data_IF_827314069249
#
_entry.id   IF_827314069249
#
_cell.length_a   1.000
_cell.length_b   1.000
_cell.length_c   1.000
_cell.angle_alpha   90.00
_cell.angle_beta   90.00
_cell.angle_gamma   90.00
#
_symmetry.space_group_name_H-M   'P 1'
#
loop_
_entity.id
_entity.type
_entity.pdbx_description
1 polymer ?
#
# COMPACT_ATOMS: atom_id res chain seq x y z
N UNK A 1 -53.51 84.42 -80.21
CA UNK A 1 -54.94 85.17 -79.14
C UNK A 1 -54.38 85.19 -78.12
N UNK A 2 -54.37 86.66 -77.32
CA UNK A 2 -53.91 86.93 -76.72
C UNK A 2 -54.31 86.32 -75.21
N UNK A 3 -53.77 85.96 -74.39
CA UNK A 3 -54.62 85.85 -72.82
C UNK A 3 -55.08 87.00 -72.52
N UNK A 4 -56.12 86.87 -71.98
CA UNK A 4 -56.97 88.54 -71.42
C UNK A 4 -56.12 88.28 -69.72
N UNK A 5 -55.66 89.96 -69.70
CA UNK A 5 -55.38 89.98 -68.34
C UNK A 5 -56.46 89.14 -67.46
N UNK A 6 -57.89 89.22 -67.40
CA UNK A 6 -58.55 88.37 -65.97
C UNK A 6 -57.79 86.86 -66.10
N UNK A 7 -57.84 86.61 -67.55
CA UNK A 7 -57.47 84.96 -67.72
C UNK A 7 -56.18 84.74 -66.51
N UNK A 8 -54.82 85.51 -66.41
CA UNK A 8 -53.64 85.53 -66.50
C UNK A 8 -53.91 85.87 -65.00
N UNK A 9 -54.94 86.74 -64.46
CA UNK A 9 -54.94 86.74 -62.67
C UNK A 9 -55.99 85.86 -62.48
N UNK A 10 -56.52 84.71 -62.85
CA UNK A 10 -57.02 84.04 -62.38
C UNK A 10 -56.52 82.32 -62.30
N UNK A 11 -55.30 82.34 -63.47
CA UNK A 11 -54.17 81.65 -63.25
C UNK A 11 -53.18 82.33 -61.83
N UNK A 12 -53.20 82.74 -61.79
CA UNK A 12 -52.11 83.76 -60.49
C UNK A 12 -53.18 83.18 -59.60
N UNK A 13 -54.01 83.04 -59.27
CA UNK A 13 -54.89 82.97 -58.04
C UNK A 13 -54.91 81.52 -57.51
N UNK A 14 -55.10 80.55 -58.86
CA UNK A 14 -55.14 78.73 -58.53
C UNK A 14 -53.76 78.42 -58.38
N UNK A 15 -52.18 79.35 -58.63
CA UNK A 15 -51.38 78.94 -58.22
C UNK A 15 -50.92 79.29 -56.92
N UNK A 16 -51.57 80.45 -56.39
CA UNK A 16 -51.64 80.69 -55.02
C UNK A 16 -51.93 79.90 -54.26
N UNK A 17 -52.99 79.60 -54.83
CA UNK A 17 -53.97 78.14 -54.30
C UNK A 17 -53.02 76.85 -53.91
N UNK A 18 -52.77 76.23 -54.77
CA UNK A 18 -51.99 75.07 -55.23
C UNK A 18 -50.60 75.12 -54.10
N UNK A 19 -49.87 76.73 -54.43
CA UNK A 19 -48.78 76.29 -52.83
C UNK A 19 -49.30 76.52 -51.61
N UNK A 20 -50.29 77.25 -50.88
CA UNK A 20 -51.35 77.32 -49.98
C UNK A 20 -51.27 75.60 -49.93
N UNK A 21 -51.28 74.24 -50.59
CA UNK A 21 -51.53 73.14 -50.30
C UNK A 21 -50.39 72.22 -49.84
N UNK A 22 -49.04 72.98 -50.35
CA UNK A 22 -47.92 71.96 -50.52
C UNK A 22 -47.88 72.14 -48.37
N UNK A 23 -47.85 70.43 -48.06
CA UNK A 23 -47.75 70.94 -46.55
C UNK A 23 -45.94 71.00 -45.86
N UNK A 24 -45.50 71.72 -44.96
CA UNK A 24 -44.38 72.19 -44.70
C UNK A 24 -43.52 70.66 -44.91
N UNK A 25 -42.01 70.69 -45.25
CA UNK A 25 -41.30 69.11 -44.57
C UNK A 25 -41.33 69.27 -43.36
N UNK A 26 -41.01 67.88 -42.92
CA UNK A 26 -41.13 67.41 -41.44
C UNK A 26 -39.97 68.12 -41.05
N UNK A 27 -40.27 68.78 -39.71
CA UNK A 27 -39.16 69.49 -39.06
C UNK A 27 -38.29 68.35 -38.49
N UNK A 28 -39.08 67.47 -37.92
CA UNK A 28 -38.42 66.77 -37.58
C UNK A 28 -37.25 65.10 -38.08
N UNK A 29 -36.02 65.52 -38.61
CA UNK A 29 -35.22 64.53 -39.53
C UNK A 29 -34.63 63.64 -37.50
N UNK A 30 -34.83 62.43 -37.72
CA UNK A 30 -33.84 61.43 -36.66
C UNK A 30 -32.46 61.97 -37.36
N UNK A 31 -31.47 62.30 -36.86
CA UNK A 31 -30.01 63.13 -36.41
C UNK A 31 -29.77 61.87 -35.22
N UNK A 32 -28.95 60.71 -35.63
CA UNK A 32 -28.30 60.30 -35.19
C UNK A 32 -27.46 61.10 -33.63
N UNK A 33 -27.75 60.45 -32.24
CA UNK A 33 -26.74 61.20 -31.52
C UNK A 33 -25.44 61.02 -31.49
N UNK A 34 -24.96 59.65 -32.05
CA UNK A 34 -23.82 59.45 -32.43
C UNK A 34 -23.26 59.83 -33.77
N UNK A 35 -22.11 60.15 -34.13
CA UNK A 35 -21.41 60.18 -35.18
C UNK A 35 -21.11 59.05 -36.29
N UNK A 36 -21.09 58.93 -37.65
CA UNK A 36 -20.37 57.91 -38.42
C UNK A 36 -19.47 57.29 -37.65
N UNK A 37 -18.18 58.15 -37.24
CA UNK A 37 -16.95 57.39 -36.90
C UNK A 37 -17.18 56.90 -35.44
N UNK A 38 -18.25 57.22 -34.25
CA UNK A 38 -18.54 56.43 -33.00
C UNK A 38 -19.17 55.12 -33.41
N UNK A 39 -20.13 55.09 -34.14
CA UNK A 39 -21.00 53.95 -34.67
C UNK A 39 -20.06 53.16 -35.78
N UNK A 40 -18.77 53.31 -36.54
CA UNK A 40 -17.57 52.66 -37.10
C UNK A 40 -17.19 51.86 -36.08
N UNK A 41 -16.91 52.52 -34.65
CA UNK A 41 -15.67 52.24 -33.60
C UNK A 41 -16.62 51.43 -32.73
N UNK A 42 -17.49 51.38 -32.82
CA UNK A 42 -18.76 50.49 -31.80
C UNK A 42 -18.86 49.45 -32.73
N UNK A 43 -19.02 49.62 -33.99
CA UNK A 43 -19.13 48.11 -35.05
C UNK A 43 -18.11 47.63 -34.54
N UNK A 44 -16.73 48.01 -34.81
CA UNK A 44 -15.28 47.30 -34.67
C UNK A 44 -15.02 46.86 -33.82
N UNK A 45 -15.87 47.70 -31.96
CA UNK A 45 -15.73 47.04 -31.05
C UNK A 45 -16.15 45.68 -30.51
N UNK A 46 -16.99 45.94 -31.03
CA UNK A 46 -18.52 44.36 -31.12
C UNK A 46 -17.50 43.22 -32.71
N UNK A 47 -17.05 43.63 -32.92
CA UNK A 47 -16.46 42.27 -34.02
C UNK A 47 -15.40 41.84 -33.09
N UNK A 48 -13.90 42.91 -33.08
CA UNK A 48 -12.75 42.76 -31.83
C UNK A 48 -13.28 41.56 -30.60
N UNK A 49 -14.49 41.77 -30.35
CA UNK A 49 -14.98 41.64 -28.88
C UNK A 49 -15.73 39.94 -29.13
N UNK A 50 -16.32 39.85 -30.15
CA UNK A 50 -16.72 38.44 -30.19
C UNK A 50 -16.09 37.21 -30.56
N UNK A 51 -14.60 37.45 -30.58
CA UNK A 51 -13.76 36.22 -31.28
C UNK A 51 -12.79 35.96 -29.59
N UNK A 52 -13.57 36.01 -28.73
CA UNK A 52 -13.20 35.46 -27.58
C UNK A 52 -12.55 34.37 -27.65
N UNK A 53 -11.75 33.76 -28.60
CA UNK A 53 -10.63 33.09 -28.79
C UNK A 53 -9.09 33.39 -27.78
N UNK A 54 -8.22 32.21 -27.76
CA UNK A 54 -7.00 32.45 -27.96
C UNK A 54 -6.09 32.82 -29.03
N UNK A 55 -5.96 34.21 -28.99
CA UNK A 55 -5.61 34.84 -30.21
C UNK A 55 -3.71 33.70 -30.89
N UNK A 56 -3.36 33.88 -29.40
CA UNK A 56 -2.28 32.85 -29.91
C UNK A 56 -1.28 32.12 -28.48
N UNK A 57 -1.40 30.46 -28.36
CA UNK A 57 -0.76 29.89 -27.36
C UNK A 57 0.78 29.60 -27.62
N UNK A 58 1.51 29.54 -26.80
CA UNK A 58 2.69 28.14 -27.03
C UNK A 58 3.43 28.45 -28.55
N UNK A 59 3.37 29.91 -28.69
CA UNK A 59 3.78 30.37 -30.30
C UNK A 59 3.36 30.14 -31.10
N UNK A 60 1.93 29.42 -31.56
CA UNK A 60 0.88 29.43 -32.57
C UNK A 60 -0.15 29.99 -32.33
N UNK A 61 -0.43 30.61 -33.61
CA UNK A 61 -1.58 31.49 -34.00
C UNK A 61 -2.96 30.93 -34.80
N UNK A 62 -3.90 31.41 -34.44
CA UNK A 62 -5.45 30.71 -35.59
C UNK A 62 -5.48 30.01 -34.68
N UNK A 63 -6.70 28.71 -34.71
CA UNK A 63 -7.33 27.59 -34.54
C UNK A 63 -6.31 27.09 -33.26
N UNK A 64 -5.95 26.86 -32.39
CA UNK A 64 -5.17 26.21 -31.19
C UNK A 64 -5.98 25.13 -31.08
N UNK A 65 -5.33 23.87 -31.45
CA UNK A 65 -5.91 22.52 -30.88
C UNK A 65 -4.38 21.93 -30.33
N UNK A 66 -4.94 21.42 -29.15
CA UNK A 66 -4.08 20.68 -28.12
C UNK A 66 -3.28 19.64 -28.86
N UNK A 67 -2.12 19.49 -28.48
CA UNK A 67 -0.30 19.12 -28.94
C UNK A 67 -0.11 18.60 -28.19
N UNK A 68 0.97 17.49 -27.88
CA UNK A 68 1.56 16.61 -27.22
C UNK A 68 2.38 17.69 -27.10
N UNK A 69 2.88 18.03 -25.42
CA UNK A 69 3.78 18.92 -24.55
C UNK A 69 2.88 20.06 -24.43
N UNK A 70 1.84 20.96 -24.97
CA UNK A 70 1.02 22.31 -24.73
C UNK A 70 1.04 22.02 -22.99
N UNK A 71 0.32 20.90 -22.49
CA UNK A 71 0.40 20.53 -21.07
C UNK A 71 1.46 19.81 -20.55
N UNK A 72 1.98 20.64 -19.27
CA UNK A 72 2.54 19.35 -18.62
C UNK A 72 1.70 18.56 -17.29
N UNK A 73 2.36 17.84 -16.45
CA UNK A 73 1.39 17.45 -15.27
C UNK A 73 2.08 18.51 -14.07
N UNK A 74 2.24 19.38 -14.65
CA UNK A 74 2.42 20.80 -13.61
C UNK A 74 1.85 21.78 -13.68
N UNK A 75 0.68 21.95 -14.72
CA UNK A 75 -0.07 22.55 -15.03
C UNK A 75 -1.50 22.32 -15.08
N UNK A 76 -2.13 20.92 -14.94
CA UNK A 76 -2.67 20.36 -14.85
C UNK A 76 -3.49 20.68 -13.22
N UNK A 77 -4.30 21.72 -12.77
CA UNK A 77 -4.48 21.71 -11.27
C UNK A 77 -5.45 20.07 -10.49
N UNK A 78 -5.14 20.02 -9.66
CA UNK A 78 -5.87 18.49 -9.20
C UNK A 78 -7.12 19.31 -8.58
N UNK A 79 -7.91 18.65 -9.00
CA UNK A 79 -9.53 19.25 -8.23
C UNK A 79 -10.23 18.54 -6.74
N UNK A 80 -8.69 17.85 -6.48
CA UNK A 80 -9.64 16.67 -5.28
C UNK A 80 -8.23 16.88 -4.00
N UNK A 81 -7.19 17.36 -4.22
CA UNK A 81 -6.28 17.42 -3.06
C UNK A 81 -5.90 18.94 -2.54
N UNK A 82 -6.77 19.44 -1.38
CA UNK A 82 -6.37 21.14 -1.17
C UNK A 82 -5.23 21.41 -1.18
N UNK A 83 -4.29 20.31 -1.27
CA UNK A 83 -2.50 20.86 -0.60
C UNK A 83 -2.04 20.70 -1.62
N UNK A 84 -2.31 19.74 -3.02
CA UNK A 84 -1.62 19.92 -4.38
C UNK A 84 -1.86 21.02 -5.17
N UNK A 85 -1.06 21.68 -5.82
CA UNK A 85 -1.30 22.75 -6.55
C UNK A 85 -1.46 21.93 -8.25
N UNK A 86 -0.66 21.20 -8.16
CA UNK A 86 -0.66 20.16 -9.42
C UNK A 86 -0.16 18.59 -9.37
N UNK A 87 -0.50 18.03 -10.39
CA UNK A 87 -0.50 16.47 -10.73
C UNK A 87 1.14 16.27 -10.19
N UNK A 88 1.71 16.27 -10.31
CA UNK A 88 3.28 15.96 -10.11
C UNK A 88 3.32 16.49 -8.60
N UNK A 89 3.02 17.18 -7.73
CA UNK A 89 2.77 17.24 -6.34
C UNK A 89 2.08 16.38 -5.58
N UNK A 90 1.06 16.16 -6.27
CA UNK A 90 0.12 14.74 -5.18
C UNK A 90 0.07 13.57 -5.77
N UNK A 91 0.93 13.44 -6.96
CA UNK A 91 1.57 12.07 -7.04
C UNK A 91 3.13 11.80 -6.66
N UNK A 92 3.67 12.79 -6.01
CA UNK A 92 4.66 12.79 -5.41
C UNK A 92 4.80 12.04 -4.37
N UNK A 93 5.73 11.04 -4.26
CA UNK A 93 5.61 10.53 -2.43
C UNK A 93 4.57 8.95 -2.55
N UNK A 94 3.71 9.29 -3.89
CA UNK A 94 2.61 7.69 -3.69
C UNK A 94 3.46 6.66 -4.12
N UNK A 95 4.34 6.95 -5.36
CA UNK A 95 5.53 5.56 -5.52
C UNK A 95 6.96 5.89 -5.50
N UNK A 96 7.52 6.20 -4.27
CA UNK A 96 9.02 6.51 -5.11
C UNK A 96 9.80 5.80 -5.58
N UNK A 97 10.93 6.26 -6.83
CA UNK A 97 11.20 5.71 -7.90
C UNK A 97 10.32 4.04 -8.53
N UNK A 98 8.93 4.28 -8.80
CA UNK A 98 8.10 3.30 -9.52
C UNK A 98 7.83 1.65 -8.96
N UNK A 99 8.36 1.65 -7.40
CA UNK A 99 8.78 0.04 -6.48
C UNK A 99 7.63 0.06 -6.27
N UNK A 100 6.76 0.81 -5.90
CA UNK A 100 5.26 0.50 -4.93
C UNK A 100 5.09 0.57 -3.69
N UNK A 101 6.47 0.41 -3.13
CA UNK A 101 6.67 0.02 -1.87
C UNK A 101 7.68 1.27 -1.41
N UNK A 102 8.59 2.12 -2.04
CA UNK A 102 8.58 3.40 -1.78
C UNK A 102 10.55 3.46 -1.23
N UNK A 103 10.86 3.62 -0.31
CA UNK A 103 12.46 3.74 0.50
C UNK A 103 12.32 2.68 1.20
N UNK A 104 13.12 2.72 2.00
CA UNK A 104 13.87 1.29 3.26
C UNK A 104 12.36 1.27 3.87
N UNK A 105 12.12 0.24 4.64
CA UNK A 105 11.37 0.30 5.34
C UNK A 105 11.04 0.74 6.86
N UNK A 106 9.96 1.68 7.54
CA UNK A 106 9.77 1.69 8.36
C UNK A 106 10.61 1.68 9.91
N UNK A 107 11.29 2.04 10.45
CA UNK A 107 12.03 1.92 11.73
C UNK A 107 11.07 2.34 12.84
N UNK A 108 11.31 0.97 13.57
CA UNK A 108 10.59 1.13 14.65
C UNK A 108 11.84 1.01 16.47
N UNK A 109 11.55 1.53 17.29
CA UNK A 109 12.09 1.75 18.43
C UNK A 109 11.67 0.72 20.05
N UNK A 110 12.50 1.45 20.86
CA UNK A 110 11.48 0.06 21.77
C UNK A 110 10.37 1.45 22.54
N UNK A 111 10.26 2.55 21.88
CA UNK A 111 9.19 3.35 22.09
C UNK A 111 7.51 2.90 21.64
N UNK A 112 7.82 2.21 20.49
CA UNK A 112 6.80 1.64 19.57
C UNK A 112 5.85 0.16 20.17
N UNK A 113 4.77 0.30 20.08
CA UNK A 113 4.10 -1.40 20.60
C UNK A 113 3.62 -1.83 18.99
N UNK A 114 4.02 -3.14 19.19
CA UNK A 114 3.80 -3.68 17.62
C UNK A 114 2.50 -4.11 17.93
N UNK A 115 2.04 -4.43 18.45
CA UNK A 115 0.47 -4.48 19.00
C UNK A 115 -0.37 -3.06 18.10
N UNK A 116 0.04 -2.39 18.37
CA UNK A 116 -0.50 -0.91 17.74
C UNK A 116 -0.72 -0.60 16.40
N UNK A 117 0.75 -1.49 16.13
CA UNK A 117 0.91 -1.03 14.29
C UNK A 117 -0.01 -1.79 13.39
N UNK A 118 -0.97 -1.55 13.13
CA UNK A 118 -2.04 -1.91 11.72
C UNK A 118 -2.03 -1.40 10.80
N UNK A 119 -1.33 -0.63 10.38
CA UNK A 119 -1.05 0.33 9.44
C UNK A 119 -0.69 -0.76 8.09
N UNK A 120 -0.97 -1.49 6.77
CA UNK A 120 -0.15 -1.90 5.72
C UNK A 120 1.09 -1.40 5.79
N UNK A 121 2.12 -1.89 5.38
CA UNK A 121 3.58 -1.47 5.66
C UNK A 121 4.62 -2.85 5.33
N UNK A 122 5.85 -2.31 5.41
CA UNK A 122 6.83 -2.75 6.27
C UNK A 122 7.85 -1.97 6.78
N UNK A 123 8.23 -2.69 8.33
CA UNK A 123 8.71 -2.18 9.26
C UNK A 123 10.05 -3.02 9.75
N UNK A 124 10.94 -2.09 10.37
CA UNK A 124 12.58 -3.15 10.84
C UNK A 124 12.46 -2.19 12.19
N UNK A 125 13.14 -3.12 12.63
CA UNK A 125 14.08 -2.55 14.30
C UNK A 125 15.45 -3.81 14.23
N UNK A 126 15.73 -3.02 14.81
CA UNK A 126 17.18 -3.74 15.30
C UNK A 126 17.41 -3.97 16.85
N UNK A 127 18.61 -3.50 17.75
CA UNK A 127 18.38 -4.20 19.05
C UNK A 127 17.69 -3.44 19.65
N UNK A 128 17.00 -2.39 19.80
CA UNK A 128 16.15 -1.42 19.84
C UNK A 128 14.95 -2.01 19.86
N UNK A 129 14.14 -3.52 20.27
CA UNK A 129 13.23 -3.87 19.67
C UNK A 129 11.82 -3.22 20.18
N UNK A 130 10.52 -3.04 19.42
CA UNK A 130 9.56 -2.38 19.97
C UNK A 130 8.63 -3.43 21.03
N UNK A 131 8.11 -3.02 21.98
CA UNK A 131 7.14 -3.83 22.94
C UNK A 131 6.23 -4.70 22.07
N UNK A 132 6.04 -6.35 22.78
CA UNK A 132 5.52 -7.08 21.91
C UNK A 132 6.30 -7.67 20.99
N UNK A 133 7.23 -7.11 20.96
CA UNK A 133 8.80 -8.02 19.52
C UNK A 133 8.40 -9.44 19.71
N UNK A 134 8.67 -10.38 18.54
CA UNK A 134 9.21 -11.57 18.92
C UNK A 134 10.83 -11.81 18.93
N UNK A 135 11.24 -12.70 19.95
CA UNK A 135 12.25 -12.78 19.95
C UNK A 135 12.71 -13.73 19.23
N UNK A 136 13.49 -13.28 18.16
CA UNK A 136 14.13 -14.03 16.66
C UNK A 136 15.31 -14.00 16.73
N UNK A 137 16.29 -13.35 17.96
CA UNK A 137 17.37 -13.86 18.24
C UNK A 137 18.23 -15.14 18.32
N UNK A 138 19.18 -15.44 17.37
CA UNK A 138 19.27 -16.88 17.30
C UNK A 138 20.20 -18.14 18.86
N UNK A 139 19.86 -16.79 19.78
CA UNK A 139 21.16 -17.04 21.01
C UNK A 139 21.98 -16.29 20.75
N UNK A 140 22.79 -16.26 21.82
CA UNK A 140 23.80 -15.23 22.33
C UNK A 140 24.08 -13.30 22.33
N UNK A 141 22.93 -12.82 22.57
CA UNK A 141 22.85 -11.58 22.63
C UNK A 141 22.91 -10.74 21.48
N UNK A 142 22.99 -11.60 20.20
CA UNK A 142 23.39 -10.88 18.51
C UNK A 142 22.39 -9.74 18.59
N UNK A 143 22.71 -8.62 17.97
CA UNK A 143 21.67 -7.40 17.56
C UNK A 143 20.94 -8.12 16.61
N UNK A 144 19.62 -8.07 16.92
CA UNK A 144 18.48 -8.58 15.81
C UNK A 144 17.86 -7.52 15.20
N UNK A 145 18.32 -7.79 13.75
CA UNK A 145 17.93 -6.82 12.40
C UNK A 145 16.78 -8.14 12.05
N UNK A 146 15.39 -7.28 12.48
CA UNK A 146 14.20 -8.01 12.18
C UNK A 146 13.38 -6.87 11.00
N UNK A 147 13.13 -7.78 10.07
CA UNK A 147 12.07 -7.43 9.05
C UNK A 147 10.32 -7.58 9.62
N UNK A 148 9.37 -6.71 9.35
CA UNK A 148 8.67 -6.96 9.52
C UNK A 148 7.47 -6.44 8.49
N UNK A 149 6.61 -7.47 8.21
CA UNK A 149 5.27 -7.29 7.08
C UNK A 149 4.24 -6.75 7.87
N UNK A 150 3.20 -6.29 7.90
CA UNK A 150 1.92 -6.09 8.06
C UNK A 150 1.19 -5.69 7.34
N UNK A 151 0.24 -6.57 7.31
CA UNK A 151 -1.08 -6.72 6.25
C UNK A 151 -2.30 -6.78 6.89
N UNK A 152 -2.97 -5.71 6.86
CA UNK A 152 -4.23 -5.57 7.54
C UNK A 152 -5.58 -5.88 6.55
N UNK A 153 -7.00 -6.24 7.17
CA UNK A 153 -7.92 -6.82 6.12
C UNK A 153 -8.82 -5.17 6.84
N UNK A 154 -8.62 -5.04 8.22
CA UNK A 154 -9.63 -3.83 9.05
C UNK A 154 -8.58 -3.50 10.48
N UNK A 155 -9.59 -2.76 11.44
CA UNK A 155 -8.33 -2.64 12.31
C UNK A 155 -8.71 -3.61 13.54
N UNK A 156 -9.40 -4.62 13.57
CA UNK A 156 -9.98 -5.87 13.92
C UNK A 156 -8.52 -6.85 13.54
N UNK A 157 -8.10 -6.58 12.55
CA UNK A 157 -8.19 -8.46 11.55
C UNK A 157 -6.73 -8.12 10.93
N UNK A 158 -5.67 -8.25 11.46
CA UNK A 158 -3.97 -8.01 11.47
C UNK A 158 -3.24 -9.03 11.33
N UNK A 159 -2.48 -9.85 9.98
CA UNK A 159 -1.13 -10.30 9.95
C UNK A 159 -0.25 -9.70 9.87
N UNK A 160 0.70 -10.52 10.78
CA UNK A 160 1.99 -9.98 10.65
C UNK A 160 2.85 -10.92 10.20
N UNK A 161 4.26 -10.76 9.75
CA UNK A 161 4.95 -11.49 9.76
C UNK A 161 6.22 -10.98 10.07
N UNK A 162 7.48 -11.99 10.07
CA UNK A 162 8.67 -11.48 10.58
C UNK A 162 9.79 -12.62 9.87
N UNK A 163 10.63 -11.66 9.60
CA UNK A 163 12.01 -12.28 9.16
C UNK A 163 13.17 -12.22 9.72
N UNK A 164 14.27 -12.86 10.50
CA UNK A 164 15.61 -12.03 10.89
C UNK A 164 16.86 -12.07 9.58
N UNK A 165 17.12 -11.11 9.54
CA UNK A 165 18.34 -11.02 8.62
C UNK A 165 19.63 -11.22 9.14
N UNK A 166 19.81 -11.95 10.65
CA UNK A 166 21.19 -12.45 11.05
C UNK A 166 21.63 -13.88 10.06
N UNK A 167 22.76 -13.93 9.44
CA UNK A 167 23.34 -14.38 8.54
C UNK A 167 23.48 -15.83 9.39
N UNK A 168 23.37 -16.35 10.60
CA UNK A 168 23.63 -17.29 10.95
C UNK A 168 22.54 -18.01 11.29
N UNK A 169 21.05 -17.19 10.98
CA UNK A 169 19.88 -17.87 11.69
C UNK A 169 18.81 -17.33 10.51
N UNK A 170 17.85 -17.72 9.54
CA UNK A 170 16.86 -17.53 9.01
C UNK A 170 15.67 -17.17 9.05
N UNK A 171 15.40 -17.31 10.38
CA UNK A 171 14.19 -17.50 11.62
C UNK A 171 12.83 -16.77 10.85
N UNK A 172 11.90 -17.17 11.19
CA UNK A 172 10.51 -16.41 10.05
C UNK A 172 9.09 -17.07 11.23
N UNK A 173 8.60 -16.33 11.30
CA UNK A 173 7.45 -16.11 12.22
C UNK A 173 6.10 -15.34 12.20
N UNK A 174 4.91 -15.74 12.16
CA UNK A 174 3.88 -14.70 12.10
C UNK A 174 2.90 -14.55 13.51
N UNK A 175 2.04 -14.07 13.65
CA UNK A 175 1.00 -14.02 13.95
C UNK A 175 -0.07 -13.28 13.61
N UNK A 176 -1.70 -13.63 14.17
CA UNK A 176 -2.40 -13.00 13.68
C UNK A 176 -3.62 -11.98 15.15
N UNK A 177 -3.69 -11.10 14.57
CA UNK A 177 -4.85 -10.39 15.44
C UNK A 177 -6.14 -10.67 14.84
N UNK A 178 -7.29 -11.05 15.76
CA UNK A 178 -8.56 -11.54 15.28
C UNK A 178 -9.48 -10.66 16.09
N UNK A 179 -10.08 -10.36 15.41
CA UNK A 179 -11.03 -9.49 16.61
C UNK A 179 -10.59 -8.37 17.65
N UNK A 180 -9.72 -8.07 17.41
CA UNK A 180 -8.56 -7.29 17.84
C UNK A 180 -7.96 -7.47 18.85
N UNK A 181 -7.80 -9.33 19.25
CA UNK A 181 -7.14 -10.04 19.92
C UNK A 181 -5.86 -10.46 19.62
N UNK A 182 -4.79 -9.96 19.66
CA UNK A 182 -3.36 -10.97 19.00
C UNK A 182 -3.43 -12.19 19.54
N UNK A 183 -3.03 -12.97 18.57
CA UNK A 183 -3.38 -14.53 18.95
C UNK A 183 -1.63 -14.74 19.13
N UNK A 184 -1.29 -16.40 19.31
CA UNK A 184 0.08 -16.15 19.31
C UNK A 184 0.71 -16.57 18.36
N UNK A 185 2.68 -16.32 18.39
CA UNK A 185 3.34 -16.17 17.77
C UNK A 185 3.49 -17.79 17.38
N UNK A 186 3.40 -18.24 15.79
CA UNK A 186 3.73 -19.63 15.17
C UNK A 186 5.06 -19.01 14.28
N UNK A 187 5.67 -20.23 14.23
CA UNK A 187 7.25 -20.39 13.89
C UNK A 187 7.10 -21.07 12.52
N UNK A 188 7.45 -20.50 11.19
CA UNK A 188 7.71 -21.29 9.87
C UNK A 188 8.84 -21.52 10.02
N UNK A 189 10.00 -21.22 10.08
CA UNK A 189 11.21 -21.34 10.70
C UNK A 189 11.83 -21.06 11.95
N UNK A 190 11.61 -21.99 12.62
CA UNK A 190 12.04 -21.88 14.41
C UNK A 190 13.45 -21.90 14.21
N UNK A 191 14.11 -20.94 15.40
CA UNK A 191 15.75 -21.55 15.70
C UNK A 191 15.78 -22.43 16.01
N UNK A 192 15.15 -23.33 16.62
CA UNK A 192 15.45 -24.88 16.72
C UNK A 192 16.71 -24.65 18.42
N UNK A 193 16.43 -23.99 18.96
CA UNK A 193 16.90 -23.54 20.30
C UNK A 193 16.97 -25.08 21.23
N UNK A 194 18.36 -25.32 21.48
CA UNK A 194 17.96 -26.25 22.72
C UNK A 194 17.38 -26.13 23.86
N UNK A 195 16.30 -27.27 23.77
CA UNK A 195 15.15 -27.04 25.82
C UNK A 195 14.06 -25.73 25.41
N UNK A 196 13.83 -25.02 24.16
CA UNK A 196 12.76 -23.98 23.57
C UNK A 196 12.11 -25.28 22.75
N UNK A 197 10.38 -24.81 23.45
CA UNK A 197 8.87 -25.46 22.62
C UNK A 197 9.00 -24.15 21.66
N UNK A 198 8.69 -24.43 20.15
CA UNK A 198 7.97 -23.47 19.66
C UNK A 198 6.64 -23.60 19.16
N UNK A 199 5.85 -23.15 19.11
CA UNK A 199 4.54 -23.17 18.23
C UNK A 199 4.73 -23.03 16.68
N UNK A 200 4.38 -23.75 15.21
CA UNK A 200 4.28 -23.74 14.35
C UNK A 200 3.06 -23.54 13.65
N UNK A 201 3.19 -22.95 12.36
CA UNK A 201 2.26 -22.81 11.42
C UNK A 201 1.27 -24.32 11.07
N UNK A 202 2.40 -25.35 11.58
CA UNK A 202 1.85 -26.49 11.04
C UNK A 202 0.34 -27.19 11.75
N UNK A 203 -0.90 -27.76 11.24
CA UNK A 203 -1.69 -28.54 12.03
C UNK A 203 -1.85 -29.57 11.73
N UNK A 204 -2.02 -30.67 12.54
CA UNK A 204 -2.73 -31.90 12.82
C UNK A 204 -4.18 -31.96 12.76
N UNK A 205 -5.01 -32.14 12.05
CA UNK A 205 -6.74 -32.43 12.34
C UNK A 205 -7.34 -31.15 12.76
N UNK A 206 -6.14 -29.38 12.26
CA UNK A 206 -6.70 -28.34 12.84
C UNK A 206 -6.23 -28.34 14.14
N UNK A 207 -5.76 -29.33 15.00
CA UNK A 207 -4.65 -28.84 15.95
C UNK A 207 -3.31 -28.56 15.23
N UNK A 208 -2.43 -27.38 16.55
CA UNK A 208 -1.54 -26.84 16.60
C UNK A 208 -0.52 -27.48 16.77
N UNK A 209 0.71 -28.02 16.05
CA UNK A 209 1.60 -28.62 16.17
C UNK A 209 2.86 -27.76 16.53
N UNK A 210 3.09 -28.21 17.43
CA UNK A 210 4.70 -28.04 18.61
C UNK A 210 5.90 -28.19 18.13
N UNK A 211 6.76 -27.67 18.09
CA UNK A 211 7.95 -28.43 17.63
C UNK A 211 9.35 -28.33 18.86
N UNK A 212 10.15 -29.11 19.72
CA UNK A 212 10.75 -29.29 20.38
C UNK A 212 12.44 -29.46 19.95
N UNK A 213 13.83 -28.97 20.41
CA UNK A 213 14.94 -29.91 20.48
C UNK A 213 15.46 -30.39 21.48
N UNK A 214 15.52 -31.59 21.68
CA UNK A 214 15.52 -32.33 22.91
C UNK A 214 17.30 -32.69 23.36
N UNK A 215 18.08 -32.74 24.17
CA UNK A 215 18.86 -33.29 24.64
C UNK A 215 18.98 -34.83 25.32
N UNK A 216 19.26 -35.80 24.57
CA UNK A 216 19.03 -37.21 24.94
C UNK A 216 20.19 -37.42 25.42
N UNK A 217 21.57 -36.91 25.34
CA UNK A 217 22.52 -37.20 25.97
C UNK A 217 22.92 -37.99 24.80
N UNK A 218 24.20 -39.50 25.69
CA UNK A 218 25.06 -40.45 25.30
C UNK A 218 24.04 -41.25 24.63
N UNK A 219 24.12 -41.99 23.35
CA UNK A 219 23.18 -43.16 22.96
C UNK A 219 23.25 -44.27 23.86
N UNK A 220 22.44 -45.30 23.59
CA UNK A 220 22.36 -46.58 24.26
C UNK A 220 23.54 -47.42 24.32
N UNK A 221 24.31 -48.29 24.99
CA UNK A 221 25.47 -49.23 24.78
C UNK A 221 24.45 -50.39 24.38
N UNK A 222 24.26 -51.31 23.11
CA UNK A 222 23.45 -52.29 22.74
C UNK A 222 22.17 -52.80 23.99
N UNK A 223 21.69 -51.28 24.06
CA UNK A 223 20.45 -51.31 25.10
C UNK A 223 19.79 -50.38 24.83
N UNK A 224 18.48 -50.19 26.21
CA UNK A 224 17.33 -48.99 25.74
C UNK A 224 18.01 -47.97 26.85
N UNK A 225 17.55 -46.48 26.07
CA UNK A 225 18.02 -45.34 26.93
C UNK A 225 16.59 -44.54 27.27
N UNK A 226 16.11 -44.25 28.15
CA UNK A 226 15.37 -43.30 28.36
C UNK A 226 15.43 -41.66 29.10
N UNK A 227 14.94 -40.82 28.27
CA UNK A 227 15.35 -39.39 29.17
C UNK A 227 13.71 -38.77 28.98
N UNK A 228 14.09 -37.85 30.11
CA UNK A 228 12.52 -37.03 29.98
C UNK A 228 12.88 -35.72 28.78
N UNK A 229 11.78 -35.37 28.07
CA UNK A 229 11.89 -34.53 27.04
C UNK A 229 11.16 -33.24 27.46
N UNK A 230 10.57 -33.17 28.59
CA UNK A 230 10.45 -32.36 29.71
C UNK A 230 9.30 -31.17 28.92
N UNK A 231 8.01 -31.52 27.78
CA UNK A 231 6.98 -30.75 27.14
C UNK A 231 5.97 -31.22 28.49
N UNK A 232 5.52 -30.14 29.21
CA UNK A 232 4.42 -30.04 29.82
C UNK A 232 2.85 -30.51 28.84
N UNK A 233 1.91 -30.67 29.24
CA UNK A 233 0.77 -31.29 27.71
C UNK A 233 1.11 -31.86 26.90
N UNK A 234 1.84 -32.59 26.92
CA UNK A 234 2.52 -33.62 25.49
C UNK A 234 1.03 -34.40 25.09
N UNK A 235 0.53 -34.31 23.81
CA UNK A 235 -0.36 -35.35 23.75
C UNK A 235 -0.25 -36.39 22.98
N UNK A 236 -0.12 -36.35 21.53
CA UNK A 236 0.88 -36.63 20.47
C UNK A 236 1.88 -36.60 19.98
N UNK A 237 2.80 -37.73 19.84
CA UNK A 237 3.82 -37.61 18.60
C UNK A 237 3.87 -37.60 17.76
N UNK A 238 3.93 -36.74 16.32
CA UNK A 238 3.58 -36.84 15.33
C UNK A 238 4.51 -36.65 14.59
N UNK A 239 5.72 -36.78 14.90
CA UNK A 239 7.13 -36.63 14.07
C UNK A 239 8.20 -36.94 14.65
N UNK A 240 9.26 -37.73 14.83
CA UNK A 240 10.50 -37.78 15.61
C UNK A 240 11.51 -37.57 14.49
N UNK A 241 12.58 -36.57 14.51
CA UNK A 241 13.82 -36.22 13.75
C UNK A 241 15.23 -36.27 14.85
N UNK A 242 16.01 -36.38 14.14
CA UNK A 242 17.32 -36.35 15.63
C UNK A 242 18.90 -36.59 14.54
N UNK A 243 20.15 -36.43 15.24
CA UNK A 243 21.21 -36.97 15.06
C UNK A 243 21.77 -37.57 16.06
N UNK A 244 22.50 -38.45 15.17
CA UNK A 244 23.59 -39.50 16.22
C UNK A 244 25.19 -39.40 15.71
N UNK A 245 25.72 -38.70 16.74
CA UNK A 245 26.99 -38.64 16.46
C UNK A 245 27.66 -37.97 15.38
N UNK A 246 26.74 -37.91 14.21
CA UNK A 246 27.10 -37.22 12.82
C UNK A 246 26.40 -37.90 11.94
N UNK A 247 25.59 -38.86 12.41
CA UNK A 247 24.89 -39.70 11.38
C UNK A 247 23.20 -38.94 11.52
N UNK A 248 22.20 -39.49 10.76
CA UNK A 248 21.05 -39.43 10.76
C UNK A 248 20.47 -40.36 11.83
N UNK A 249 19.77 -39.98 13.14
CA UNK A 249 19.26 -40.56 14.39
C UNK A 249 18.33 -41.61 13.07
N UNK A 250 17.51 -41.43 12.94
CA UNK A 250 16.15 -42.28 11.70
C UNK A 250 16.66 -43.12 10.94
N UNK A 251 16.29 -44.46 10.92
CA UNK A 251 16.92 -45.10 9.50
C UNK A 251 18.47 -45.65 9.86
N UNK A 252 19.06 -45.43 10.98
CA UNK A 252 20.64 -45.81 11.84
C UNK A 252 20.04 -46.99 11.58
N UNK A 253 20.93 -47.91 11.12
CA UNK A 253 20.90 -49.37 11.19
C UNK A 253 20.97 -50.10 12.59
N UNK A 254 22.07 -49.21 13.71
CA UNK A 254 22.26 -50.28 15.13
C UNK A 254 20.83 -49.57 15.59
N UNK A 255 19.90 -48.78 15.58
CA UNK A 255 18.60 -47.91 16.14
C UNK A 255 17.41 -48.89 15.96
N UNK A 256 16.99 -49.74 16.69
CA UNK A 256 15.97 -50.43 16.50
C UNK A 256 14.76 -50.56 17.21
N UNK A 257 14.37 -49.20 17.78
CA UNK A 257 13.29 -48.38 17.96
C UNK A 257 13.60 -46.82 18.85
N UNK A 258 12.81 -46.50 18.43
CA UNK A 258 12.16 -44.99 19.18
C UNK A 258 11.07 -45.31 19.46
N UNK A 259 10.92 -44.85 20.35
CA UNK A 259 9.11 -44.24 21.08
C UNK A 259 9.30 -43.40 22.03
N UNK A 260 8.46 -42.76 22.04
CA UNK A 260 7.93 -41.23 22.44
C UNK A 260 6.60 -41.49 23.35
N UNK A 261 6.73 -41.21 24.61
CA UNK A 261 5.50 -41.53 25.07
C UNK A 261 4.95 -39.88 25.96
N UNK A 262 4.14 -39.98 26.59
CA UNK A 262 3.94 -38.56 27.27
C UNK A 262 4.57 -37.67 27.71
N UNK A 263 5.65 -38.23 28.49
CA UNK A 263 6.93 -37.84 29.16
C UNK A 263 8.62 -37.94 28.91
N UNK A 264 8.15 -39.13 27.98
CA UNK A 264 9.80 -39.81 28.06
C UNK A 264 10.39 -39.92 26.45
N UNK A 265 11.29 -39.76 25.76
CA UNK A 265 11.52 -40.22 24.65
C UNK A 265 12.59 -42.07 25.00
N UNK A 266 12.86 -42.88 24.43
CA UNK A 266 13.38 -44.11 24.53
C UNK A 266 13.89 -44.34 23.18
N UNK A 267 15.11 -44.93 23.63
CA UNK A 267 15.84 -45.07 22.01
C UNK A 267 16.63 -46.52 22.64
N UNK A 268 16.17 -47.85 21.19
CA UNK A 268 16.69 -48.93 21.43
C UNK A 268 17.74 -48.96 20.43
N UNK A 269 18.73 -49.60 20.74
CA UNK A 269 20.10 -49.76 20.15
C UNK A 269 20.72 -51.33 20.06
N UNK A 270 20.79 -52.11 19.33
CA UNK A 270 21.29 -53.02 19.09
C UNK A 270 23.33 -53.67 18.80
N UNK A 271 24.02 -52.17 18.94
CA UNK A 271 25.06 -52.24 18.94
C UNK A 271 25.59 -51.24 20.33
N UNK A 272 27.06 -51.13 20.77
CA UNK A 272 27.10 -50.05 21.03
C UNK A 272 27.59 -48.57 20.57
N UNK A 273 26.58 -47.44 20.97
CA UNK A 273 26.31 -46.28 20.44
C UNK A 273 26.96 -44.90 21.28
N UNK A 274 27.33 -45.67 22.70
CA UNK A 274 27.58 -44.67 24.05
C UNK A 274 28.81 -43.31 23.44
N UNK A 275 29.19 -43.75 22.45
CA UNK A 275 30.59 -42.78 22.73
C UNK A 275 29.74 -41.69 21.75
N UNK A 276 28.17 -41.42 20.79
CA UNK A 276 27.63 -40.66 20.39
C UNK A 276 26.44 -39.62 21.48
N UNK A 277 26.32 -38.86 21.09
CA UNK A 277 25.70 -37.83 21.05
C UNK A 277 24.26 -37.98 20.43
N UNK A 278 23.44 -37.91 21.11
CA UNK A 278 21.78 -37.87 20.15
C UNK A 278 21.26 -36.56 20.88
N UNK A 279 20.72 -35.71 19.61
CA UNK A 279 19.55 -34.40 20.22
C UNK A 279 18.96 -35.21 19.14
N UNK A 280 17.48 -34.62 20.00
CA UNK A 280 16.05 -34.93 18.91
C UNK A 280 15.37 -34.05 18.97
N UNK A 281 14.82 -33.78 17.53
CA UNK A 281 13.88 -32.92 17.72
C UNK A 281 12.20 -33.70 17.23
N UNK A 282 11.57 -33.21 18.32
CA UNK A 282 10.00 -33.64 18.55
C UNK A 282 8.92 -32.46 17.66
N UNK A 283 8.14 -33.40 16.79
CA UNK A 283 6.88 -32.22 16.31
C UNK A 283 5.56 -33.02 17.31
N UNK A 284 4.96 -32.50 17.89
CA UNK A 284 3.99 -32.62 18.21
C UNK A 284 2.49 -31.91 18.45
N UNK A 285 1.64 -32.76 18.99
CA UNK A 285 0.39 -31.70 19.68
C UNK A 285 0.35 -31.56 21.15
N UNK A 286 -0.71 -30.83 21.74
CA UNK A 286 -0.52 -30.81 22.89
C UNK A 286 -2.06 -31.23 23.47
N UNK A 287 -2.07 -31.30 24.50
CA UNK A 287 -3.73 -31.44 24.72
C UNK A 287 -4.98 -29.77 24.78
N UNK A 288 -5.26 -29.11 23.94
CA UNK A 288 -6.37 -28.34 24.40
C UNK A 288 -6.95 -28.25 25.47
N UNK A 289 -6.32 -27.38 26.08
CA UNK A 289 -6.73 -26.64 27.82
C UNK A 289 -7.98 -26.04 27.07
#
# INVERSE_FOLDING_TARGET
MAITIEELAAKVAELEQQMATIPPPPTEYYTSAYSGEEIDAAIKKVNDGIVGGVSSFNGRTGAVLPQAGDYNATQIPVSGDPEAENVAAALANKAPGGFGLGEQSKELTSDDDLNAIQANGWYRWGSSAPQNAPNMSPGNGDSGYIFARVANYDSQNVLQEYWSLNQGAQNKAHRICRNGVWGPLEWINPPMQLGVEYRTIERYQQVPIYTKAVNFGTAPNATSKTVEHGITGFNQCVDVSGILGGANLIGHKNIVGILVNASQITIEADADLSRSNVYVILKYTKTTS
#
